data_IF_312397175934
#
_entry.id   IF_312397175934
#
_cell.length_a   1.000
_cell.length_b   1.000
_cell.length_c   1.000
_cell.angle_alpha   90.00
_cell.angle_beta   90.00
_cell.angle_gamma   90.00
#
_symmetry.space_group_name_H-M   'P 1'
#
loop_
_entity.id
_entity.type
_entity.pdbx_description
1 polymer ?
#
# COMPACT_ATOMS: atom_id res chain seq x y z
N UNK A 1 9.88 -1.20 14.17
CA UNK A 1 10.77 0.24 13.44
C UNK A 1 11.14 -0.32 12.14
N UNK A 2 11.83 -0.70 11.61
CA UNK A 2 12.32 -1.78 10.41
C UNK A 2 11.50 -2.03 9.49
N UNK A 3 10.63 -2.99 10.31
CA UNK A 3 9.06 -3.60 9.69
C UNK A 3 8.56 -2.51 8.49
N UNK A 4 8.38 -1.20 9.80
CA UNK A 4 6.92 -0.18 8.98
C UNK A 4 7.95 0.82 8.01
N UNK A 5 9.30 0.35 8.06
CA UNK A 5 9.83 1.23 7.10
C UNK A 5 10.18 0.76 5.98
N UNK A 6 10.66 -0.70 5.82
CA UNK A 6 10.22 -1.70 5.02
C UNK A 6 9.01 -1.76 4.04
N UNK A 7 7.90 -1.73 5.01
CA UNK A 7 6.29 -1.80 3.92
C UNK A 7 6.49 -0.72 3.81
N UNK A 8 6.54 0.66 3.83
CA UNK A 8 6.74 1.61 3.72
C UNK A 8 6.99 2.22 2.50
N UNK A 9 8.43 1.97 2.15
CA UNK A 9 9.49 2.12 1.30
C UNK A 9 8.82 0.99 -0.13
N UNK A 10 9.06 0.00 0.60
CA UNK A 10 8.25 -1.23 -0.86
C UNK A 10 6.85 -0.53 -1.82
N UNK A 11 6.04 -0.20 -0.72
CA UNK A 11 5.03 0.36 -1.35
C UNK A 11 4.64 1.68 -1.93
N UNK A 12 6.01 2.42 -1.45
CA UNK A 12 6.29 4.19 -2.73
C UNK A 12 7.05 3.01 -3.42
N UNK A 13 7.81 2.57 -3.29
CA UNK A 13 8.89 2.10 -4.55
C UNK A 13 8.16 1.82 -6.05
N UNK A 14 7.07 0.55 -5.39
CA UNK A 14 6.57 -0.09 -6.24
C UNK A 14 5.37 0.81 -7.05
N UNK A 15 4.75 1.83 -6.37
CA UNK A 15 3.80 2.87 -6.95
C UNK A 15 4.69 3.72 -7.22
N UNK A 16 6.08 4.51 -6.95
CA UNK A 16 6.93 5.08 -8.61
C UNK A 16 7.45 3.72 -9.78
N UNK A 17 7.87 2.87 -9.25
CA UNK A 17 8.18 2.57 -10.36
C UNK A 17 6.93 2.31 -11.76
N UNK A 18 5.51 1.93 -11.05
CA UNK A 18 4.89 1.53 -11.79
C UNK A 18 4.36 3.16 -12.91
N UNK A 19 4.08 4.17 -12.02
CA UNK A 19 3.66 5.23 -12.48
C UNK A 19 4.68 5.54 -13.37
N UNK A 20 6.01 5.52 -13.33
CA UNK A 20 7.14 6.35 -13.90
C UNK A 20 7.32 5.40 -15.16
N UNK A 21 7.72 4.00 -15.61
CA UNK A 21 8.25 3.16 -15.88
C UNK A 21 6.65 2.14 -16.95
N UNK A 22 5.73 2.01 -16.49
CA UNK A 22 4.65 1.55 -17.18
C UNK A 22 3.97 2.53 -17.58
N UNK A 23 3.51 3.92 -16.92
CA UNK A 23 2.59 4.95 -17.42
C UNK A 23 3.27 5.89 -18.15
N UNK A 24 4.14 6.36 -17.61
CA UNK A 24 4.55 8.05 -17.95
C UNK A 24 5.56 7.74 -19.18
N UNK A 25 6.58 6.79 -19.08
CA UNK A 25 7.62 6.45 -19.78
C UNK A 25 7.02 5.91 -21.38
N UNK A 26 6.22 4.58 -20.57
CA UNK A 26 5.45 4.11 -22.00
C UNK A 26 4.84 5.01 -23.32
N UNK A 27 3.93 6.14 -22.19
CA UNK A 27 2.93 6.46 -23.20
C UNK A 27 4.04 7.84 -23.45
N UNK A 28 5.21 8.26 -23.10
CA UNK A 28 5.85 8.97 -23.84
C UNK A 28 6.14 9.21 -25.07
N UNK A 29 6.95 7.56 -24.69
CA UNK A 29 7.36 7.03 -26.36
C UNK A 29 6.30 6.93 -27.11
N UNK A 30 4.86 6.53 -26.90
CA UNK A 30 4.20 6.49 -27.94
C UNK A 30 3.55 8.03 -28.46
N UNK A 31 3.15 8.73 -27.59
CA UNK A 31 3.49 10.56 -27.84
C UNK A 31 4.65 10.98 -28.65
N UNK A 32 5.72 10.28 -28.92
CA UNK A 32 6.93 10.95 -28.93
C UNK A 32 7.05 10.50 -30.55
N UNK A 33 6.77 8.95 -30.96
CA UNK A 33 6.61 8.02 -32.01
C UNK A 33 5.16 9.12 -32.78
N UNK A 34 4.30 9.47 -32.40
CA UNK A 34 3.06 9.84 -33.17
C UNK A 34 3.85 11.94 -33.43
N UNK A 35 4.41 12.47 -32.48
CA UNK A 35 5.09 13.60 -32.63
C UNK A 35 6.08 13.58 -34.24
N UNK A 36 6.70 12.38 -34.08
CA UNK A 36 8.12 12.48 -34.98
C UNK A 36 6.99 12.08 -36.97
N UNK A 37 5.61 11.02 -36.58
CA UNK A 37 5.25 10.73 -38.06
C UNK A 37 4.58 11.83 -38.25
N UNK A 38 3.54 12.67 -37.30
CA UNK A 38 2.45 13.47 -37.50
C UNK A 38 3.03 14.91 -38.21
N UNK A 39 2.59 15.52 -39.32
CA UNK A 39 3.23 16.89 -40.24
C UNK A 39 1.52 17.97 -40.08
N UNK A 40 0.50 17.80 -38.95
CA UNK A 40 -0.82 18.54 -38.93
C UNK A 40 -0.46 18.64 -37.42
N UNK A 41 -0.09 20.10 -36.66
CA UNK A 41 -0.37 20.64 -35.40
C UNK A 41 -2.31 19.73 -34.76
N UNK A 42 -2.87 20.29 -35.58
CA UNK A 42 -4.31 19.78 -34.98
C UNK A 42 -4.14 17.85 -34.45
N UNK A 43 -3.40 16.98 -35.11
CA UNK A 43 -3.19 16.21 -35.07
C UNK A 43 -2.13 15.64 -33.68
N UNK A 44 -1.09 16.69 -33.78
CA UNK A 44 -0.05 17.02 -32.23
C UNK A 44 -1.06 17.01 -30.95
N UNK A 45 -1.76 18.06 -31.18
CA UNK A 45 -3.13 18.52 -30.08
C UNK A 45 -4.05 17.23 -29.80
N UNK A 46 -4.20 16.47 -30.89
CA UNK A 46 -5.14 15.47 -30.81
C UNK A 46 -3.96 14.16 -29.87
N UNK A 47 -3.51 13.92 -30.49
CA UNK A 47 -1.83 13.12 -29.68
C UNK A 47 -1.68 13.32 -28.31
N UNK A 48 -1.50 14.72 -28.10
CA UNK A 48 -1.70 15.08 -26.72
C UNK A 48 -2.71 15.05 -25.82
N UNK A 49 -3.65 15.49 -25.87
CA UNK A 49 -4.56 14.89 -25.08
C UNK A 49 -5.25 13.33 -25.10
N UNK A 50 -5.03 12.75 -26.03
CA UNK A 50 -4.70 11.22 -25.72
C UNK A 50 -3.69 10.56 -24.52
N UNK A 51 -2.45 11.42 -24.58
CA UNK A 51 -1.54 11.22 -23.87
C UNK A 51 -1.62 11.72 -22.48
N UNK A 52 -2.55 13.30 -22.05
CA UNK A 52 -2.50 13.39 -20.70
C UNK A 52 -4.21 11.64 -20.42
N UNK A 53 -4.83 11.90 -21.29
CA UNK A 53 -6.40 11.62 -20.40
C UNK A 53 -5.85 9.67 -20.20
N UNK A 54 -4.54 9.15 -21.17
CA UNK A 54 -4.24 7.74 -20.77
C UNK A 54 -3.16 7.80 -19.20
N UNK A 55 -2.71 9.21 -18.91
CA UNK A 55 -1.44 9.36 -17.87
C UNK A 55 -2.52 9.16 -16.89
N UNK A 56 -3.66 10.36 -16.85
CA UNK A 56 -4.92 9.86 -15.57
C UNK A 56 -5.64 9.01 -15.15
N UNK A 57 -5.83 8.19 -16.54
CA UNK A 57 -6.79 7.02 -16.39
C UNK A 57 -5.57 5.97 -15.86
N UNK A 58 -4.51 5.23 -16.64
CA UNK A 58 -3.67 4.48 -16.46
C UNK A 58 -2.92 4.53 -14.82
N UNK A 59 -3.02 5.76 -14.54
CA UNK A 59 -2.63 5.88 -13.18
C UNK A 59 -3.49 5.43 -11.97
N UNK A 60 -4.85 5.34 -12.36
CA UNK A 60 -5.95 5.77 -11.58
C UNK A 60 -6.14 6.69 -10.70
N UNK A 61 -5.27 7.87 -10.84
CA UNK A 61 -5.77 9.41 -10.37
C UNK A 61 -7.16 9.65 -10.67
N UNK A 62 -8.12 9.38 -11.58
CA UNK A 62 -9.68 9.60 -12.09
C UNK A 62 -9.97 8.76 -10.61
N UNK A 63 -9.76 7.60 -9.96
CA UNK A 63 -10.60 6.99 -8.97
C UNK A 63 -10.42 8.41 -8.13
N UNK A 64 -11.37 8.87 -7.57
CA UNK A 64 -11.06 10.11 -5.93
C UNK A 64 -10.58 9.40 -4.91
N UNK A 65 -11.74 8.07 -5.14
CA UNK A 65 -11.12 6.66 -3.47
C UNK A 65 -9.85 6.43 -3.59
N UNK A 66 -9.01 6.59 -4.92
CA UNK A 66 -7.72 6.18 -5.38
C UNK A 66 -6.88 6.96 -4.81
N UNK A 67 -7.09 7.93 -5.71
CA UNK A 67 -6.18 9.39 -5.49
C UNK A 67 -5.66 9.70 -3.70
N UNK A 68 -6.99 9.99 -3.08
CA UNK A 68 -7.65 10.28 -1.86
C UNK A 68 -6.26 9.13 -0.75
N UNK A 69 -6.53 7.55 -1.09
CA UNK A 69 -5.71 6.96 -0.28
C UNK A 69 -4.47 6.78 -0.23
N UNK A 70 -4.11 7.26 -1.62
CA UNK A 70 -2.59 6.83 -1.92
C UNK A 70 -1.96 8.64 -0.98
N UNK A 71 -2.26 9.63 -1.38
CA UNK A 71 -2.26 10.69 -0.98
C UNK A 71 -2.01 10.14 0.42
N UNK A 72 -3.29 10.24 1.55
CA UNK A 72 -3.51 9.71 2.78
C UNK A 72 -2.24 8.57 3.34
N UNK A 73 -1.86 7.42 2.27
CA UNK A 73 -0.91 7.01 2.43
C UNK A 73 0.85 7.70 2.38
N UNK A 74 1.02 8.76 1.25
CA UNK A 74 2.38 9.52 1.13
C UNK A 74 2.50 10.46 2.24
N UNK A 75 1.31 10.67 3.12
CA UNK A 75 1.34 11.70 4.03
C UNK A 75 1.78 10.63 5.11
N UNK A 76 1.15 10.12 5.85
CA UNK A 76 1.61 9.26 6.46
C UNK A 76 3.35 8.59 6.66
N UNK A 77 3.95 8.47 5.25
CA UNK A 77 5.35 8.20 5.27
C UNK A 77 5.92 9.22 5.56
N UNK A 78 6.01 10.53 5.26
CA UNK A 78 6.25 11.46 5.17
C UNK A 78 6.43 12.07 6.73
N UNK A 79 5.16 11.73 7.46
CA UNK A 79 4.68 11.97 8.86
C UNK A 79 5.99 11.37 9.60
N UNK A 80 6.01 9.93 8.86
CA UNK A 80 6.86 8.93 9.33
C UNK A 80 8.46 9.09 9.78
N UNK A 81 8.72 9.74 8.83
CA UNK A 81 10.39 10.14 8.11
C UNK A 81 10.46 11.24 8.75
N UNK A 82 9.71 12.48 9.27
CA UNK A 82 9.40 13.38 9.98
C UNK A 82 10.03 13.14 11.88
N UNK A 83 9.16 12.52 12.32
CA UNK A 83 8.95 11.44 13.48
C UNK A 83 10.88 10.88 13.38
N UNK A 84 11.54 10.48 12.57
CA UNK A 84 12.41 9.24 12.71
C UNK A 84 13.52 10.53 13.06
N UNK A 85 13.73 11.43 12.23
CA UNK A 85 14.63 12.70 11.71
C UNK A 85 14.37 13.87 13.05
N UNK A 86 14.04 14.15 13.65
CA UNK A 86 13.48 14.66 14.94
C UNK A 86 13.55 14.36 16.14
N UNK A 87 13.77 12.94 16.37
CA UNK A 87 13.52 12.17 17.76
C UNK A 87 14.97 11.58 17.87
N UNK A 88 15.54 12.10 19.01
CA UNK A 88 16.78 11.75 19.47
C UNK A 88 16.48 10.53 20.74
N UNK A 89 15.76 10.13 20.93
CA UNK A 89 14.83 9.59 22.17
C UNK A 89 13.63 8.57 22.25
N UNK A 90 13.15 7.61 22.19
CA UNK A 90 12.23 6.44 22.57
C UNK A 90 10.55 7.51 23.23
N UNK A 91 10.61 8.23 23.55
CA UNK A 91 9.15 8.95 23.68
C UNK A 91 7.96 8.92 23.37
N UNK A 92 8.18 8.23 21.58
CA UNK A 92 7.43 8.22 20.66
C UNK A 92 6.35 7.08 20.96
N UNK A 93 6.45 6.27 21.52
CA UNK A 93 6.05 4.52 21.17
C UNK A 93 4.19 4.75 20.79
N UNK A 94 3.61 5.82 20.78
CA UNK A 94 2.45 6.41 20.74
C UNK A 94 2.09 6.62 19.41
N UNK A 95 3.06 7.71 19.04
CA UNK A 95 2.70 8.49 17.71
C UNK A 95 3.41 7.20 16.73
N UNK A 96 4.54 6.03 16.87
CA UNK A 96 4.58 5.01 16.20
C UNK A 96 3.47 4.33 15.79
N UNK A 97 3.05 4.07 17.09
CA UNK A 97 1.73 3.00 16.82
C UNK A 97 0.73 3.21 16.17
N UNK A 98 0.44 4.64 16.28
CA UNK A 98 -0.82 5.37 15.63
C UNK A 98 -0.69 5.46 14.06
N UNK A 99 1.27 5.42 13.82
CA UNK A 99 1.25 5.63 12.23
C UNK A 99 1.31 3.90 11.82
N UNK A 100 1.95 2.84 12.86
CA UNK A 100 1.39 1.70 12.55
C UNK A 100 0.55 1.13 12.04
N UNK A 101 -0.98 2.06 13.08
CA UNK A 101 -2.10 1.29 12.53
C UNK A 101 -3.11 2.25 11.75
N UNK A 102 -2.72 3.28 11.04
CA UNK A 102 -2.99 3.66 10.61
C UNK A 102 -2.36 3.37 8.98
N UNK A 103 -0.97 3.21 8.80
CA UNK A 103 -0.77 2.36 7.26
C UNK A 103 -1.63 1.58 6.79
N UNK A 104 -1.40 0.56 8.23
CA UNK A 104 -2.19 -1.15 8.22
C UNK A 104 -3.10 -0.37 7.69
N UNK A 105 -4.52 0.18 8.30
CA UNK A 105 -5.61 0.29 8.09
C UNK A 105 -5.81 0.99 6.55
N UNK A 106 -4.91 1.83 6.03
CA UNK A 106 -5.23 2.75 4.61
C UNK A 106 -4.60 1.36 3.43
N UNK A 107 -3.45 1.24 4.00
CA UNK A 107 -3.04 -0.19 3.44
C UNK A 107 -3.68 -1.32 3.03
N UNK A 108 -5.03 -2.10 3.44
CA UNK A 108 -5.74 -2.39 3.67
C UNK A 108 -7.13 -1.94 2.61
N UNK A 109 -7.34 -0.60 2.77
CA UNK A 109 -8.57 -0.29 2.35
C UNK A 109 -8.21 0.35 0.84
N UNK A 110 -6.76 0.22 0.53
CA UNK A 110 -6.27 0.94 -0.78
C UNK A 110 -6.28 -0.69 -1.59
N UNK A 111 -6.30 -1.86 -0.68
CA UNK A 111 -5.70 -3.00 -1.75
C UNK A 111 -7.64 -3.64 -1.88
N UNK A 112 -8.48 -3.05 -0.98
CA UNK A 112 -9.79 -3.11 -1.03
C UNK A 112 -10.44 -2.46 -2.38
N UNK A 113 -10.08 -1.20 -2.64
CA UNK A 113 -10.62 -0.49 -3.28
C UNK A 113 -10.42 -0.76 -4.84
N UNK A 114 -8.77 -1.07 -4.98
CA UNK A 114 -8.02 -1.93 -5.91
C UNK A 114 -8.24 -3.32 -6.56
N UNK A 115 -9.11 -4.43 -5.82
CA UNK A 115 -9.43 -5.52 -5.87
C UNK A 115 -11.42 -5.08 -6.09
N UNK A 116 -11.71 -4.12 -6.14
CA UNK A 116 -13.19 -3.61 -5.96
C UNK A 116 -13.48 -4.09 -8.00
N UNK A 117 -14.89 -4.98 -7.97
CA UNK A 117 -15.05 -5.14 -9.38
C UNK A 117 -15.33 -3.78 -10.17
N UNK A 118 -15.09 -2.94 -9.98
CA UNK A 118 -15.38 -1.74 -10.24
C UNK A 118 -14.65 -1.41 -11.49
N UNK A 119 -13.04 -2.30 -11.37
CA UNK A 119 -11.54 -2.10 -12.77
C UNK A 119 -11.75 -3.46 -13.03
N UNK A 120 -12.10 -4.18 -13.02
CA UNK A 120 -11.93 -5.57 -12.89
C UNK A 120 -12.69 -5.68 -14.71
N UNK A 121 -13.80 -4.99 -14.29
CA UNK A 121 -14.45 -5.23 -16.30
C UNK A 121 -13.89 -4.33 -16.99
N UNK A 122 -13.61 -3.01 -16.50
CA UNK A 122 -12.91 -1.79 -17.39
C UNK A 122 -12.16 -2.23 -18.44
N UNK A 123 -11.75 -1.35 -19.91
CA UNK A 123 -10.47 -1.40 -20.31
C UNK A 123 -9.19 -1.05 -19.59
N UNK A 124 -9.60 -0.09 -18.30
CA UNK A 124 -7.52 -0.51 -17.15
C UNK A 124 -7.85 -1.54 -16.74
N UNK A 125 -8.45 -3.47 -16.92
CA UNK A 125 -8.40 -4.08 -16.24
C UNK A 125 -6.97 -4.80 -16.13
N UNK A 126 -6.19 -4.26 -17.74
CA UNK A 126 -4.86 -5.09 -17.65
C UNK A 126 -3.67 -4.08 -17.16
N UNK A 127 -3.72 -3.20 -16.89
CA UNK A 127 -2.92 -1.88 -16.17
C UNK A 127 -3.42 -2.19 -14.75
N UNK A 128 -4.48 -2.16 -14.16
CA UNK A 128 -4.90 -2.31 -12.87
C UNK A 128 -4.09 -4.03 -12.24
N UNK A 129 -4.30 -4.83 -13.17
CA UNK A 129 -3.50 -6.54 -12.95
C UNK A 129 -2.25 -5.79 -12.46
N UNK A 130 -1.58 -5.56 -13.97
CA UNK A 130 -0.28 -4.62 -13.62
C UNK A 130 0.27 -3.91 -12.35
N UNK A 131 -0.73 -3.26 -11.76
CA UNK A 131 -0.10 -2.57 -10.67
C UNK A 131 -0.79 -2.76 -9.22
N UNK A 132 -1.51 -4.15 -9.81
CA UNK A 132 -1.73 -4.94 -8.06
C UNK A 132 -0.76 -6.36 -8.19
N UNK A 133 -0.40 -6.06 -9.26
CA UNK A 133 0.96 -7.44 -9.21
C UNK A 133 1.72 -7.05 -8.38
N UNK A 134 2.18 -5.39 -8.96
CA UNK A 134 3.66 -4.80 -8.46
C UNK A 134 3.16 -4.35 -6.54
N UNK A 135 2.09 -3.99 -6.38
CA UNK A 135 1.91 -3.55 -5.08
C UNK A 135 1.88 -4.96 -4.00
N UNK A 136 1.33 -6.02 -4.50
CA UNK A 136 0.85 -7.39 -3.85
C UNK A 136 2.22 -8.36 -4.43
N UNK A 137 3.32 -7.63 -4.88
CA UNK A 137 4.85 -8.80 -5.12
C UNK A 137 5.32 -9.44 -3.54
N UNK A 138 5.16 -10.81 -4.12
CA UNK A 138 5.31 -11.73 -3.27
C UNK A 138 4.16 -11.47 -2.06
N UNK A 139 3.15 -11.54 -2.31
CA UNK A 139 1.82 -11.36 -1.76
C UNK A 139 1.95 -10.78 -0.19
N UNK A 140 2.77 -9.51 -0.40
CA UNK A 140 3.16 -8.72 0.58
C UNK A 140 1.78 -7.95 1.51
N UNK A 141 0.75 -7.73 0.71
CA UNK A 141 -0.44 -7.68 1.61
C UNK A 141 -1.07 -8.73 2.37
N UNK A 142 -1.43 -9.91 1.63
CA UNK A 142 -1.71 -11.40 2.47
C UNK A 142 -0.78 -11.90 3.24
N UNK A 143 0.87 -11.59 3.14
CA UNK A 143 1.83 -11.96 4.70
C UNK A 143 1.14 -10.88 5.48
N UNK A 144 1.26 -9.84 5.21
CA UNK A 144 0.79 -8.84 6.51
C UNK A 144 -0.61 -9.40 6.88
N UNK A 145 -1.67 -9.06 6.37
CA UNK A 145 -2.65 -9.54 6.77
C UNK A 145 -2.72 -10.92 7.69
N UNK A 146 -2.15 -12.01 7.51
CA UNK A 146 -1.20 -12.99 8.38
C UNK A 146 -0.44 -13.00 9.27
N UNK A 147 0.22 -11.94 9.55
CA UNK A 147 1.18 -11.80 10.40
C UNK A 147 0.39 -10.73 11.75
N UNK A 148 -0.76 -9.89 11.22
CA UNK A 148 -1.57 -9.30 11.47
C UNK A 148 -2.49 -10.17 12.50
N UNK A 149 -3.29 -11.25 11.81
CA UNK A 149 -4.04 -12.03 12.33
C UNK A 149 -2.83 -12.74 13.31
N UNK A 150 -1.62 -13.01 12.98
CA UNK A 150 -0.91 -14.29 13.98
C UNK A 150 -0.49 -13.06 15.49
N UNK A 151 -0.33 -11.79 14.99
CA UNK A 151 0.43 -10.71 16.26
C UNK A 151 -1.13 -10.77 16.80
N UNK A 152 -2.17 -10.28 16.55
CA UNK A 152 -4.12 -10.21 17.14
C UNK A 152 -4.15 -11.49 17.89
N UNK A 153 -4.01 -12.79 17.27
CA UNK A 153 -3.93 -14.05 18.17
C UNK A 153 -3.93 -14.21 19.21
N UNK A 154 -2.34 -13.84 19.19
CA UNK A 154 -1.09 -13.98 20.69
C UNK A 154 -1.66 -12.68 21.70
N UNK A 155 -2.13 -11.49 21.19
CA UNK A 155 -2.20 -10.54 21.75
C UNK A 155 -4.02 -10.61 22.49
N UNK A 156 -4.82 -11.56 22.02
CA UNK A 156 -5.93 -12.29 23.02
C UNK A 156 -5.43 -13.44 23.86
N UNK A 157 -5.40 -12.98 25.40
CA UNK A 157 -5.25 -14.14 25.93
C UNK A 157 -6.70 -14.80 25.45
N UNK A 158 -6.02 -16.35 25.59
CA UNK A 158 -7.07 -17.53 25.62
C UNK A 158 -7.50 -17.72 27.22
N UNK A 159 -8.66 -17.48 27.35
CA UNK A 159 -8.98 -18.11 29.09
C UNK A 159 -8.57 -19.00 29.15
N UNK A 160 -7.61 -19.28 30.18
CA UNK A 160 -7.11 -20.79 30.31
C UNK A 160 -8.49 -20.93 31.44
N UNK A 161 -9.00 -22.24 30.88
CA UNK A 161 -10.14 -23.01 31.34
C UNK A 161 -10.22 -22.98 33.01
N UNK A 162 -10.50 -23.34 33.85
CA UNK A 162 -11.06 -22.81 35.20
C UNK A 162 -10.12 -24.15 35.74
N UNK A 163 -9.45 -23.43 37.00
CA UNK A 163 -8.85 -23.79 38.28
C UNK A 163 -8.95 -25.21 38.02
N UNK A 164 -7.84 -25.71 38.02
CA UNK A 164 -7.27 -27.50 38.54
C UNK A 164 -6.72 -26.41 40.08
N UNK A 165 -7.78 -26.48 40.58
CA UNK A 165 -7.28 -26.77 42.44
C UNK A 165 -6.04 -27.43 42.57
N UNK A 166 -4.72 -26.90 42.56
CA UNK A 166 -3.81 -27.54 43.84
C UNK A 166 -4.15 -28.01 45.02
N UNK A 167 -4.57 -29.47 44.89
CA UNK A 167 -4.54 -29.74 46.63
C UNK A 167 -3.16 -30.07 46.78
N UNK A 168 -2.57 -29.26 47.83
CA UNK A 168 -1.05 -29.66 48.41
C UNK A 168 -1.33 -30.88 49.38
N UNK A 169 -0.97 -32.24 49.38
CA UNK A 169 -0.88 -33.18 49.80
C UNK A 169 0.27 -33.37 50.36
N UNK A 170 0.88 -32.34 51.39
CA UNK A 170 1.95 -32.02 52.18
C UNK A 170 2.51 -33.68 53.17
N UNK A 171 3.28 -34.46 52.80
CA UNK A 171 4.28 -35.43 52.98
C UNK A 171 5.62 -34.78 54.03
N UNK A 172 5.05 -34.84 54.82
CA UNK A 172 6.35 -34.81 56.56
C UNK A 172 6.20 -36.59 56.41
N UNK A 173 7.60 -37.32 55.59
CA UNK A 173 8.63 -37.28 56.63
C UNK A 173 8.61 -38.67 57.32
N UNK A 174 9.10 -39.47 57.27
CA UNK A 174 10.40 -40.33 57.90
C UNK A 174 9.71 -40.55 59.52
#
# INVERSE_FOLDING_TARGET
MWRLREHMAFLVRNLQFYSQIYVIEFQWNILQSHIQESHDFTELVGFHQEYQSALISQTFLDIGSGSRILESIMKLCLQFCWNIENQDNFSNTYELKHIVDEFNKKSNFLSTILRSSRLAGSQRAPFLRRFLLRLNLNSFFEVMCICVVYIQCRRTPVPLPHQLQVVRLGTKNT
#
